data_IF_763831893630
#
_entry.id   IF_763831893630
#
_cell.length_a   1.000
_cell.length_b   1.000
_cell.length_c   1.000
_cell.angle_alpha   90.00
_cell.angle_beta   90.00
_cell.angle_gamma   90.00
#
_symmetry.space_group_name_H-M   'P 1'
#
loop_
_entity.id
_entity.type
_entity.pdbx_description
1 polymer ?
#
# COMPACT_ATOMS: atom_id res chain seq x y z
N UNK A 1 38.13 18.07 -34.87
CA UNK A 1 37.09 18.81 -33.69
C UNK A 1 36.38 17.65 -33.98
N UNK A 2 35.69 17.32 -32.20
CA UNK A 2 34.30 17.30 -32.20
C UNK A 2 33.56 15.61 -32.61
N UNK A 3 33.94 14.40 -31.99
CA UNK A 3 32.95 13.65 -32.37
C UNK A 3 32.66 13.58 -31.07
N UNK A 4 31.41 14.17 -30.15
CA UNK A 4 30.86 14.26 -28.63
C UNK A 4 29.79 13.58 -28.53
N UNK A 5 29.15 12.39 -29.24
CA UNK A 5 27.89 11.88 -28.77
C UNK A 5 28.37 10.32 -28.84
N UNK A 6 28.20 9.99 -28.23
CA UNK A 6 28.74 8.59 -27.08
C UNK A 6 27.32 8.27 -25.85
N UNK A 7 26.76 9.64 -25.59
CA UNK A 7 26.53 9.32 -24.20
C UNK A 7 24.76 10.35 -23.65
N UNK A 8 23.99 10.02 -25.00
CA UNK A 8 22.89 10.63 -25.07
C UNK A 8 21.98 9.86 -24.82
N UNK A 9 21.80 8.43 -24.37
CA UNK A 9 20.84 7.29 -24.12
C UNK A 9 21.08 6.96 -23.31
N UNK A 10 20.89 7.25 -21.72
CA UNK A 10 20.40 6.94 -20.46
C UNK A 10 19.48 7.61 -20.15
N UNK A 11 18.31 7.44 -20.61
CA UNK A 11 17.17 8.28 -20.34
C UNK A 11 16.98 7.04 -18.84
N UNK A 12 16.54 8.02 -17.68
CA UNK A 12 16.13 7.16 -16.73
C UNK A 12 15.24 6.18 -16.96
N UNK A 13 15.70 4.81 -16.72
CA UNK A 13 14.84 3.81 -17.09
C UNK A 13 14.26 3.24 -15.65
N UNK A 14 14.62 4.16 -14.79
CA UNK A 14 13.95 3.97 -13.28
C UNK A 14 12.08 4.43 -12.61
N UNK A 15 11.97 5.82 -13.76
CA UNK A 15 10.69 5.88 -13.87
C UNK A 15 9.18 5.40 -13.83
N UNK A 16 9.06 4.01 -13.95
CA UNK A 16 8.10 2.99 -13.80
C UNK A 16 7.87 2.58 -12.25
N UNK A 17 9.27 1.64 -12.08
CA UNK A 17 9.19 0.97 -10.96
C UNK A 17 8.68 1.88 -9.49
N UNK A 18 9.42 2.83 -9.26
CA UNK A 18 9.14 4.07 -8.57
C UNK A 18 7.59 4.47 -8.31
N UNK A 19 6.95 4.97 -9.28
CA UNK A 19 5.35 5.65 -9.26
C UNK A 19 4.69 4.35 -9.15
N UNK A 20 4.79 2.80 -9.62
CA UNK A 20 4.20 1.81 -9.00
C UNK A 20 4.50 1.41 -7.81
N UNK A 21 5.67 1.46 -6.81
CA UNK A 21 5.97 1.23 -5.83
C UNK A 21 5.37 2.33 -4.49
N UNK A 22 4.88 3.63 -5.33
CA UNK A 22 4.62 4.54 -3.96
C UNK A 22 3.04 4.52 -4.47
N UNK A 23 2.52 4.45 -5.28
CA UNK A 23 1.40 4.03 -5.52
C UNK A 23 0.39 2.57 -4.78
N UNK A 24 1.58 0.96 -5.16
CA UNK A 24 1.09 0.44 -4.13
C UNK A 24 0.97 0.66 -2.77
N UNK A 25 1.99 1.64 -1.79
CA UNK A 25 2.48 1.57 -0.78
C UNK A 25 0.96 2.82 -0.38
N UNK A 26 0.17 3.50 -1.46
CA UNK A 26 -0.33 4.27 -1.16
C UNK A 26 -1.64 3.39 -0.77
N UNK A 27 -1.64 2.52 -1.78
CA UNK A 27 -2.91 1.76 -1.79
C UNK A 27 -3.16 0.79 -0.14
N UNK A 28 -1.76 0.18 -0.20
CA UNK A 28 -2.16 -0.18 0.96
C UNK A 28 -2.17 0.39 2.48
N UNK A 29 -1.92 1.41 2.76
CA UNK A 29 -2.25 3.00 3.76
C UNK A 29 -3.69 2.66 4.12
N UNK A 30 -4.14 3.25 2.30
CA UNK A 30 -5.75 3.37 2.58
C UNK A 30 -6.48 2.19 3.25
N UNK A 31 -6.13 0.64 2.66
CA UNK A 31 -6.91 -0.27 3.08
C UNK A 31 -6.66 -0.61 4.49
N UNK A 32 -5.35 -0.28 5.41
CA UNK A 32 -5.15 -0.38 6.41
C UNK A 32 -6.14 0.46 7.14
N UNK A 33 -6.38 1.74 6.94
CA UNK A 33 -7.46 2.98 6.83
C UNK A 33 -8.89 2.78 7.62
N UNK A 34 -8.89 1.87 5.97
CA UNK A 34 -10.30 0.96 5.86
C UNK A 34 -10.96 0.31 7.03
N UNK A 35 -9.59 -0.36 7.09
CA UNK A 35 -9.82 -1.45 8.27
C UNK A 35 -10.15 -1.48 9.34
N UNK A 36 -9.55 0.16 9.99
CA UNK A 36 -9.16 0.39 11.15
C UNK A 36 -10.96 1.27 11.73
N UNK A 37 -11.27 1.72 10.38
CA UNK A 37 -12.51 2.79 10.31
C UNK A 37 -13.66 1.10 10.42
N UNK A 38 -13.16 0.09 9.56
CA UNK A 38 -14.06 -0.91 9.95
C UNK A 38 -14.64 -1.25 11.40
N UNK A 39 -13.51 -1.33 12.24
CA UNK A 39 -13.32 -1.67 13.69
C UNK A 39 -13.80 -0.28 14.79
N UNK A 40 -13.67 0.29 14.30
CA UNK A 40 -14.08 1.81 14.70
C UNK A 40 -15.72 1.57 14.77
N UNK A 41 -15.97 1.28 13.71
CA UNK A 41 -17.83 1.69 13.37
C UNK A 41 -17.91 0.46 14.66
N UNK A 42 -17.33 -0.97 14.44
CA UNK A 42 -18.14 -2.38 15.16
C UNK A 42 -18.31 -1.15 16.69
N UNK A 43 -17.46 -0.89 17.07
CA UNK A 43 -16.75 -0.10 18.59
C UNK A 43 -17.92 0.50 18.98
N UNK A 44 -18.44 1.46 17.94
CA UNK A 44 -19.64 2.46 18.58
C UNK A 44 -21.17 1.93 17.74
N UNK A 45 -21.43 0.66 17.30
CA UNK A 45 -22.71 0.15 16.77
C UNK A 45 -23.33 -0.09 18.04
N UNK A 46 -24.37 0.67 17.90
CA UNK A 46 -25.68 0.31 18.89
C UNK A 46 -26.75 -0.46 18.57
N UNK A 47 -26.89 -1.07 17.28
CA UNK A 47 -27.47 -2.12 17.01
C UNK A 47 -27.11 -3.03 16.35
N UNK A 48 -27.70 -4.40 16.46
CA UNK A 48 -27.01 -5.51 15.91
C UNK A 48 -27.19 -5.73 14.47
N UNK A 49 -28.00 -5.28 13.80
CA UNK A 49 -27.76 -5.03 12.60
C UNK A 49 -26.33 -3.95 11.96
N UNK A 50 -25.81 -3.03 12.77
CA UNK A 50 -24.88 -2.13 12.28
C UNK A 50 -23.71 -3.17 13.19
N UNK A 51 -23.71 -3.68 13.88
CA UNK A 51 -22.89 -4.61 14.62
C UNK A 51 -22.38 -5.42 13.23
N UNK A 52 -23.38 -6.29 13.13
CA UNK A 52 -23.30 -7.31 11.99
C UNK A 52 -22.42 -6.70 10.88
N UNK A 53 -23.04 -5.65 10.32
CA UNK A 53 -22.50 -5.16 8.97
C UNK A 53 -20.91 -4.62 9.49
N UNK A 54 -20.56 -3.80 10.61
CA UNK A 54 -19.34 -3.53 11.05
C UNK A 54 -18.56 -5.16 10.59
N UNK A 55 -19.05 -5.94 11.19
CA UNK A 55 -18.40 -7.00 11.24
C UNK A 55 -17.88 -7.81 9.99
N UNK A 56 -19.30 -8.05 8.61
CA UNK A 56 -18.71 -7.51 7.52
C UNK A 56 -17.65 -7.25 6.89
N UNK A 57 -17.54 -5.63 7.45
CA UNK A 57 -16.86 -4.89 6.67
C UNK A 57 -14.89 -4.86 7.04
N UNK A 58 -15.05 -5.50 8.26
CA UNK A 58 -13.62 -5.72 9.23
C UNK A 58 -13.20 -7.52 8.50
N UNK A 59 -14.28 -8.06 8.40
CA UNK A 59 -13.35 -9.41 7.66
C UNK A 59 -13.09 -9.16 5.50
N UNK A 60 -13.89 -8.11 5.25
CA UNK A 60 -13.70 -7.70 3.85
C UNK A 60 -11.98 -6.85 3.85
N UNK A 61 -12.17 -6.06 4.34
CA UNK A 61 -11.07 -4.41 4.54
C UNK A 61 -9.73 -5.13 4.80
N UNK A 62 -10.04 -6.45 6.35
CA UNK A 62 -8.66 -7.36 6.42
C UNK A 62 -8.08 -7.88 5.05
N UNK A 63 -9.11 -8.83 4.77
CA UNK A 63 -8.83 -9.91 3.45
C UNK A 63 -8.10 -8.98 2.41
N UNK A 64 -8.77 -7.78 2.07
CA UNK A 64 -8.06 -6.86 1.40
C UNK A 64 -6.34 -6.18 1.82
N UNK A 65 -6.65 -5.57 2.76
CA UNK A 65 -5.02 -5.21 3.50
C UNK A 65 -4.24 -6.26 3.42
N UNK A 66 -4.22 -7.52 3.57
CA UNK A 66 -3.50 -9.14 4.11
C UNK A 66 -2.91 -9.28 2.25
N UNK A 67 -4.21 -9.27 1.68
CA UNK A 67 -3.82 -9.55 0.01
C UNK A 67 -3.04 -8.19 -0.97
N UNK A 68 -3.16 -7.25 -0.09
CA UNK A 68 -1.62 -5.95 -1.16
C UNK A 68 -0.63 -6.45 -0.33
N UNK A 69 -0.75 -6.63 0.93
CA UNK A 69 0.80 -6.96 1.86
C UNK A 69 1.59 -7.76 1.08
N UNK A 70 0.36 -9.07 0.80
CA UNK A 70 1.69 -10.29 -0.11
C UNK A 70 1.80 -10.12 -1.07
N UNK A 71 0.85 -8.79 -2.10
CA UNK A 71 1.69 -8.48 -3.22
C UNK A 71 2.91 -7.58 -3.08
N UNK A 72 3.21 -6.28 -2.01
CA UNK A 72 3.96 -5.79 -1.81
C UNK A 72 5.41 -6.38 -1.45
N UNK A 73 5.20 -7.59 -0.94
CA UNK A 73 6.52 -8.25 -0.51
C UNK A 73 6.97 -9.23 -1.33
N UNK A 74 5.89 -9.80 -2.65
CA UNK A 74 6.43 -10.51 -3.57
C UNK A 74 7.22 -9.74 -4.51
N UNK A 75 7.26 -9.08 -5.35
CA UNK A 75 7.37 -7.79 -5.96
C UNK A 75 8.40 -6.82 -4.96
N UNK A 76 9.08 -7.09 -3.87
CA UNK A 76 10.43 -6.25 -2.95
C UNK A 76 10.15 -4.63 -2.57
N UNK A 77 8.91 -4.27 -2.70
CA UNK A 77 8.47 -2.86 -2.57
C UNK A 77 8.72 -2.94 -0.57
N UNK A 78 8.44 -4.13 0.02
CA UNK A 78 8.51 -3.81 1.22
C UNK A 78 10.51 -3.74 1.66
N UNK A 79 11.06 -3.03 1.23
CA UNK A 79 12.22 -3.06 2.14
C UNK A 79 11.66 -2.44 3.82
N UNK A 80 12.37 -3.38 4.50
CA UNK A 80 12.62 -2.73 5.78
C UNK A 80 13.17 -1.61 5.90
N UNK A 81 12.33 -0.55 6.22
CA UNK A 81 13.29 0.95 6.35
C UNK A 81 13.40 0.31 8.17
N UNK A 82 14.64 -0.67 8.53
CA UNK A 82 14.88 -0.73 9.94
C UNK A 82 16.16 0.53 10.53
N UNK A 83 16.20 1.37 9.87
CA UNK A 83 16.93 2.51 9.91
C UNK A 83 16.66 4.04 9.64
N UNK A 84 15.57 4.40 10.73
CA UNK A 84 15.54 5.74 10.90
C UNK A 84 14.17 6.06 12.21
N UNK A 85 15.21 5.62 13.71
CA UNK A 85 14.78 6.62 14.62
C UNK A 85 15.75 7.04 15.41
N UNK A 86 15.89 8.12 15.69
CA UNK A 86 17.07 8.59 16.15
C UNK A 86 16.85 8.68 17.35
#
# INVERSE_FOLDING_TARGET
MRWFWRNWFIGPKHRRKDLFQSNLTDIIEEAKKDWLSAQDLFRVSSSQELADYAAYLILATERRYIYLWKIARREGFLKQNTNQSL
#
